data_IF_015769092225
#
_entry.id   IF_015769092225
#
_cell.length_a   1.000
_cell.length_b   1.000
_cell.length_c   1.000
_cell.angle_alpha   90.00
_cell.angle_beta   90.00
_cell.angle_gamma   90.00
#
_symmetry.space_group_name_H-M   'P 1'
#
loop_
_entity.id
_entity.type
_entity.pdbx_description
1 polymer ?
#
# COMPACT_ATOMS: atom_id res chain seq x y z
N UNK A 1 -12.55 -34.60 8.27
CA UNK A 1 -12.56 -33.57 8.67
C UNK A 1 -11.35 -32.83 9.63
N UNK A 2 -9.93 -33.55 10.10
CA UNK A 2 -8.96 -32.90 10.82
C UNK A 2 -8.19 -32.40 9.45
N UNK A 3 -8.20 -33.62 8.76
CA UNK A 3 -6.88 -33.37 7.75
C UNK A 3 -6.76 -31.48 6.99
N UNK A 4 -8.39 -31.88 6.28
CA UNK A 4 -8.64 -30.37 6.15
C UNK A 4 -8.54 -28.78 6.89
N UNK A 5 -8.93 -29.26 8.20
CA UNK A 5 -8.59 -28.19 8.85
C UNK A 5 -7.28 -27.74 9.16
N UNK A 6 -6.26 -28.68 9.06
CA UNK A 6 -4.76 -28.82 8.98
C UNK A 6 -4.28 -27.58 7.65
N UNK A 7 -4.71 -28.56 6.42
CA UNK A 7 -4.38 -27.72 5.39
C UNK A 7 -5.16 -26.26 5.00
N UNK A 8 -6.11 -25.90 5.46
CA UNK A 8 -6.35 -24.41 5.61
C UNK A 8 -6.13 -23.52 6.56
N UNK A 9 -5.33 -24.58 7.77
CA UNK A 9 -4.56 -23.57 8.19
C UNK A 9 -3.19 -23.48 8.25
N UNK A 10 -2.22 -24.88 7.64
CA UNK A 10 -1.04 -24.16 6.37
C UNK A 10 -1.20 -23.44 5.69
N UNK A 11 -1.81 -23.67 4.56
CA UNK A 11 -2.12 -22.39 3.85
C UNK A 11 -2.71 -20.41 4.29
N UNK A 12 -3.08 -20.72 5.37
CA UNK A 12 -3.44 -19.34 6.08
C UNK A 12 -1.96 -18.94 6.94
N UNK A 13 -0.96 -19.57 7.56
CA UNK A 13 -0.04 -19.48 8.03
C UNK A 13 1.28 -19.57 6.93
N UNK A 14 1.25 -20.21 5.81
CA UNK A 14 2.02 -19.82 4.69
C UNK A 14 1.79 -18.72 4.11
N UNK A 15 0.53 -18.34 3.39
CA UNK A 15 -0.02 -16.90 3.18
C UNK A 15 0.24 -15.50 3.87
N UNK A 16 0.00 -15.93 5.21
CA UNK A 16 0.91 -15.20 6.46
C UNK A 16 2.33 -14.73 6.52
N UNK A 17 3.09 -16.26 5.89
CA UNK A 17 4.70 -15.87 6.18
C UNK A 17 5.06 -15.25 4.96
N UNK A 18 4.18 -15.70 3.59
CA UNK A 18 4.79 -14.82 2.36
C UNK A 18 4.41 -13.34 2.58
N UNK A 19 2.91 -13.41 3.10
CA UNK A 19 2.90 -11.53 2.91
C UNK A 19 4.30 -10.89 4.22
N UNK A 20 4.26 -11.42 5.19
CA UNK A 20 5.33 -11.15 6.08
C UNK A 20 6.90 -10.53 5.30
N UNK A 21 7.22 -11.72 4.33
CA UNK A 21 8.67 -11.71 3.84
C UNK A 21 8.62 -10.88 2.33
N UNK A 22 6.82 -10.67 1.99
CA UNK A 22 7.28 -9.95 0.97
C UNK A 22 7.38 -8.12 1.24
N UNK A 23 6.53 -8.20 2.62
CA UNK A 23 6.49 -6.28 3.23
C UNK A 23 7.87 -6.38 4.10
N UNK A 24 9.01 -7.61 4.38
CA UNK A 24 10.41 -7.27 4.77
C UNK A 24 11.05 -7.10 3.78
N UNK A 25 11.00 -7.39 2.73
CA UNK A 25 11.49 -7.11 1.33
C UNK A 25 11.59 -5.88 0.71
N UNK A 26 10.54 -5.23 0.67
CA UNK A 26 10.10 -4.80 0.44
C UNK A 26 10.63 -2.91 1.51
N UNK A 27 10.60 -3.02 2.27
CA UNK A 27 11.00 -1.75 3.29
C UNK A 27 12.52 -2.47 3.06
N UNK A 28 13.14 -3.34 3.37
CA UNK A 28 14.32 -3.81 2.33
C UNK A 28 14.88 -3.17 1.64
N UNK A 29 14.23 -2.97 0.64
CA UNK A 29 14.86 -2.53 -0.87
C UNK A 29 14.30 -0.82 -1.28
N UNK A 30 12.92 -0.80 0.11
CA UNK A 30 12.82 0.89 0.29
C UNK A 30 13.89 1.39 1.00
N UNK A 31 14.55 0.89 2.44
CA UNK A 31 16.13 1.36 2.68
C UNK A 31 17.08 1.36 2.06
N UNK A 32 17.25 0.50 1.29
CA UNK A 32 18.63 0.58 -0.35
C UNK A 32 18.31 1.28 -0.71
N UNK A 33 16.77 2.10 -1.34
CA UNK A 33 16.90 3.03 -1.98
C UNK A 33 17.16 4.48 -1.78
N UNK A 34 17.00 4.70 0.08
CA UNK A 34 16.99 5.64 0.87
C UNK A 34 18.97 5.76 0.65
N UNK A 35 19.21 4.59 1.32
CA UNK A 35 20.65 4.40 1.48
C UNK A 35 21.29 5.43 0.24
N UNK A 36 20.92 4.30 -1.03
CA UNK A 36 22.45 5.01 -2.13
C UNK A 36 21.09 6.72 -2.45
N UNK A 37 20.58 7.08 -2.63
CA UNK A 37 20.31 8.50 -2.21
C UNK A 37 21.20 9.25 -1.75
N UNK A 38 21.55 8.78 0.00
CA UNK A 38 22.09 9.68 0.43
C UNK A 38 23.98 9.68 0.02
N UNK A 39 24.17 8.02 -0.48
CA UNK A 39 25.56 7.98 -0.90
C UNK A 39 25.89 8.95 -1.96
N UNK A 40 24.88 8.93 -2.92
CA UNK A 40 25.36 9.59 -4.11
C UNK A 40 25.24 11.60 -3.74
N UNK A 41 24.23 12.21 -2.56
CA UNK A 41 24.72 13.09 -1.92
C UNK A 41 26.04 13.55 -1.23
N UNK A 42 26.46 12.59 -1.24
CA UNK A 42 27.94 12.51 0.02
C UNK A 42 28.74 12.49 -1.11
N UNK A 43 29.13 11.97 -2.37
CA UNK A 43 30.02 11.87 -3.55
C UNK A 43 30.18 13.30 -4.34
N UNK A 44 28.14 14.43 -4.25
CA UNK A 44 28.82 15.27 -5.11
C UNK A 44 29.32 16.45 -4.05
N UNK A 45 29.40 16.23 -2.73
CA UNK A 45 30.03 17.32 -1.60
C UNK A 45 31.28 17.18 -2.25
N UNK A 46 32.19 16.34 -1.93
CA UNK A 46 33.67 15.58 -2.27
C UNK A 46 34.15 16.45 -2.92
N UNK A 47 33.22 16.84 -4.43
CA UNK A 47 33.93 16.86 -5.45
C UNK A 47 34.18 18.37 -5.59
N UNK A 48 33.01 19.41 -4.47
CA UNK A 48 32.94 21.15 -4.78
C UNK A 48 34.44 21.72 -4.18
N UNK A 49 35.07 20.86 -3.20
CA UNK A 49 35.95 21.60 -1.88
C UNK A 49 37.08 21.07 -2.86
N UNK A 50 37.34 20.89 -4.16
CA UNK A 50 38.79 20.66 -4.71
C UNK A 50 38.77 21.71 -5.76
N UNK A 51 38.76 22.58 -6.01
CA UNK A 51 38.48 23.25 -7.13
C UNK A 51 38.64 25.39 -6.75
N UNK A 52 38.97 25.44 -5.17
CA UNK A 52 38.67 26.58 -4.79
C UNK A 52 40.11 26.82 -4.27
N UNK A 53 41.50 26.42 -4.35
CA UNK A 53 42.58 27.43 -3.96
C UNK A 53 43.56 27.04 -4.57
N UNK A 54 44.31 27.95 -5.73
CA UNK A 54 45.43 27.90 -6.17
C UNK A 54 45.43 29.50 -6.42
N UNK A 55 46.14 30.21 -4.86
CA UNK A 55 47.16 30.99 -5.61
C UNK A 55 47.35 31.80 -3.95
N UNK A 56 48.59 31.38 -3.66
CA UNK A 56 49.67 32.57 -3.08
C UNK A 56 50.22 31.15 -2.02
N UNK A 57 51.35 31.47 -2.60
CA UNK A 57 53.00 30.82 -1.90
C UNK A 57 53.49 31.96 -0.57
N UNK A 58 53.33 32.54 0.34
CA UNK A 58 54.12 32.31 1.19
C UNK A 58 54.83 31.50 2.28
N UNK A 59 56.22 31.64 1.98
CA UNK A 59 57.15 30.71 3.18
C UNK A 59 57.56 31.03 4.17
N UNK A 60 56.86 30.36 4.93
CA UNK A 60 57.18 29.94 6.61
C UNK A 60 57.67 28.57 7.36
N UNK A 61 58.75 28.25 7.40
CA UNK A 61 59.56 27.40 8.19
C UNK A 61 58.73 26.16 8.81
N UNK A 62 59.48 24.75 8.92
CA UNK A 62 59.03 23.50 9.04
C UNK A 62 58.39 22.95 10.29
N UNK A 63 58.90 23.54 11.12
CA UNK A 63 59.34 23.65 12.71
C UNK A 63 57.68 24.03 13.48
N UNK A 64 57.21 25.07 12.65
CA UNK A 64 55.95 26.04 13.56
C UNK A 64 54.72 24.82 13.04
N UNK A 65 54.87 23.97 12.06
CA UNK A 65 53.61 23.80 11.88
C UNK A 65 53.02 22.30 11.99
N UNK A 66 53.81 21.78 12.86
CA UNK A 66 53.91 20.27 12.95
C UNK A 66 53.02 20.27 14.46
N UNK A 67 53.48 21.10 15.41
CA UNK A 67 52.68 21.50 16.67
C UNK A 67 51.06 21.72 16.73
N UNK A 68 50.63 22.80 16.00
CA UNK A 68 49.29 22.98 15.49
C UNK A 68 48.53 21.97 14.70
N UNK A 69 49.56 20.93 14.37
CA UNK A 69 48.22 20.18 13.52
C UNK A 69 48.53 18.87 14.30
N UNK A 70 49.04 18.56 15.60
CA UNK A 70 48.71 17.75 16.35
C UNK A 70 47.90 18.02 17.40
N UNK A 71 47.57 19.27 17.76
CA UNK A 71 46.81 19.76 18.75
C UNK A 71 45.57 20.06 18.57
N UNK A 72 45.11 20.18 16.90
CA UNK A 72 44.00 20.27 16.09
C UNK A 72 43.55 18.89 15.98
N UNK A 73 44.59 17.76 15.79
CA UNK A 73 43.63 15.93 15.33
C UNK A 73 43.36 15.58 16.69
N UNK A 74 44.22 16.10 17.76
CA UNK A 74 43.27 15.88 19.35
C UNK A 74 42.14 16.29 19.64
N UNK A 75 41.31 17.51 19.19
CA UNK A 75 40.54 17.99 19.24
C UNK A 75 39.32 17.29 18.61
N UNK A 76 39.79 16.75 17.12
CA UNK A 76 38.47 16.27 16.78
C UNK A 76 38.23 14.51 16.95
N UNK A 77 39.17 14.05 17.84
CA UNK A 77 38.71 12.51 18.25
C UNK A 77 37.94 12.57 19.06
N UNK A 78 37.42 13.55 19.81
CA UNK A 78 36.60 13.98 21.33
C UNK A 78 34.88 13.95 21.02
N UNK A 79 34.67 13.94 19.72
CA UNK A 79 33.44 14.77 19.50
C UNK A 79 32.64 13.84 18.25
N UNK A 80 32.35 12.67 18.23
CA UNK A 80 32.03 12.03 17.23
C UNK A 80 31.58 10.85 17.93
N UNK A 81 30.98 10.73 18.61
CA UNK A 81 29.88 9.85 19.47
C UNK A 81 28.61 10.26 18.57
N UNK A 82 28.43 10.03 17.45
CA UNK A 82 27.02 9.77 16.70
C UNK A 82 26.28 8.94 17.84
N UNK A 83 25.45 9.03 18.38
CA UNK A 83 24.46 8.31 19.14
C UNK A 83 23.76 8.21 17.57
N UNK A 84 23.84 6.69 17.25
CA UNK A 84 23.00 6.20 15.98
C UNK A 84 21.01 6.41 16.33
N UNK A 85 20.87 7.53 16.00
CA UNK A 85 19.99 8.41 15.88
C UNK A 85 18.72 6.59 15.70
N UNK A 86 18.15 6.75 17.12
CA UNK A 86 16.95 5.66 16.61
C UNK A 86 15.91 5.87 15.07
N UNK A 87 15.88 4.99 14.39
CA UNK A 87 14.87 4.82 13.67
C UNK A 87 13.35 5.61 13.41
N UNK A 88 13.39 6.07 15.01
CA UNK A 88 12.10 6.66 14.63
C UNK A 88 11.93 8.31 15.21
N UNK A 89 13.00 8.47 15.88
CA UNK A 89 14.43 9.80 16.13
C UNK A 89 14.29 10.31 14.44
N UNK A 90 14.84 9.67 13.50
CA UNK A 90 15.22 10.22 11.86
C UNK A 90 13.73 10.69 11.42
N UNK A 91 12.66 9.44 11.83
CA UNK A 91 11.26 9.98 10.86
C UNK A 91 10.85 10.87 11.88
N UNK A 92 10.74 11.13 12.92
CA UNK A 92 10.09 12.37 13.70
C UNK A 92 10.87 13.85 13.07
N UNK A 93 12.17 13.60 12.99
CA UNK A 93 12.97 14.78 12.84
C UNK A 93 12.21 15.21 11.36
N UNK A 94 12.67 14.25 10.18
CA UNK A 94 11.85 14.33 8.95
C UNK A 94 10.83 14.93 9.13
N UNK A 95 9.76 14.44 9.25
CA UNK A 95 8.08 15.06 9.63
C UNK A 95 8.36 16.45 10.09
N UNK A 96 9.40 16.97 11.30
CA UNK A 96 9.13 18.38 11.57
C UNK A 96 9.86 19.21 10.51
N UNK A 97 10.43 18.78 10.43
CA UNK A 97 11.46 19.18 9.34
C UNK A 97 10.83 19.63 7.73
N UNK A 98 10.03 18.63 7.61
CA UNK A 98 8.94 18.62 6.16
C UNK A 98 8.05 20.21 6.81
N UNK A 99 7.97 20.65 7.74
CA UNK A 99 6.30 21.39 8.02
C UNK A 99 5.23 20.18 8.83
N UNK A 100 5.16 20.51 9.56
CA UNK A 100 4.17 19.58 10.98
C UNK A 100 2.42 19.83 10.48
N UNK A 101 2.40 21.01 10.15
CA UNK A 101 1.05 20.71 9.21
C UNK A 101 0.88 20.58 7.83
N UNK A 102 1.88 21.17 7.21
CA UNK A 102 1.21 20.08 5.38
C UNK A 102 1.86 18.10 5.73
N UNK A 103 2.66 18.15 6.37
CA UNK A 103 3.00 16.78 6.54
C UNK A 103 1.76 16.04 7.54
N UNK A 104 1.11 16.82 8.26
CA UNK A 104 0.31 16.16 9.24
C UNK A 104 -0.87 15.77 8.11
N UNK A 105 -1.31 16.67 7.21
CA UNK A 105 -2.56 16.47 6.18
C UNK A 105 -2.07 15.02 5.29
N UNK A 106 -1.04 14.59 4.62
CA UNK A 106 -0.33 13.68 4.30
C UNK A 106 -0.27 12.48 4.95
N UNK A 107 -0.17 12.67 6.33
CA UNK A 107 -0.61 11.78 6.96
C UNK A 107 -1.61 11.04 7.75
N UNK A 108 -2.84 12.13 7.77
CA UNK A 108 -4.28 11.63 7.98
C UNK A 108 -4.88 10.75 6.47
N UNK A 109 -4.24 11.28 5.09
CA UNK A 109 -4.24 10.74 3.97
C UNK A 109 -3.62 8.99 3.95
N UNK A 110 -2.92 8.65 4.41
CA UNK A 110 -2.37 7.37 4.97
C UNK A 110 -3.16 6.89 5.72
N UNK A 111 -3.61 7.33 7.04
CA UNK A 111 -4.48 6.67 8.32
C UNK A 111 -5.42 6.33 7.50
N UNK A 112 -6.47 7.39 6.61
CA UNK A 112 -7.73 6.90 6.41
C UNK A 112 -7.53 6.03 4.80
N UNK A 113 -6.65 6.20 4.06
CA UNK A 113 -6.81 5.16 3.59
C UNK A 113 -6.26 3.71 3.78
N UNK A 114 -5.50 3.25 4.77
CA UNK A 114 -4.75 1.96 5.47
C UNK A 114 -6.09 1.79 6.37
N UNK A 115 -7.05 2.62 6.96
CA UNK A 115 -8.26 1.97 7.66
C UNK A 115 -9.37 1.67 6.68
N UNK A 116 -9.69 1.83 5.30
CA UNK A 116 -10.59 1.69 4.46
C UNK A 116 -9.50 0.39 4.05
N UNK A 117 -7.92 0.52 3.51
CA UNK A 117 -7.78 -1.04 3.09
C UNK A 117 -7.69 -1.81 4.00
N UNK A 118 -7.54 -2.02 5.22
CA UNK A 118 -7.59 -3.52 6.24
C UNK A 118 -9.05 -3.29 6.42
N UNK A 119 -9.95 -2.62 6.06
CA UNK A 119 -11.57 -3.11 6.32
C UNK A 119 -12.00 -3.63 5.21
N UNK A 120 -11.54 -3.39 3.93
CA UNK A 120 -12.02 -4.42 2.79
C UNK A 120 -10.99 -5.76 2.68
N UNK A 121 -9.44 -5.32 3.54
CA UNK A 121 -9.29 -7.18 3.40
C UNK A 121 -10.07 -7.64 4.41
N UNK A 122 -10.61 -7.52 5.21
CA UNK A 122 -10.83 -8.22 6.47
C UNK A 122 -12.44 -8.65 5.61
N UNK A 123 -12.96 -7.59 4.89
CA UNK A 123 -14.54 -7.47 4.04
C UNK A 123 -14.68 -8.85 3.26
N UNK A 124 -13.42 -8.81 2.51
CA UNK A 124 -13.24 -9.99 1.16
C UNK A 124 -12.59 -11.17 1.82
N UNK A 125 -12.28 -11.48 2.59
CA UNK A 125 -11.40 -12.62 3.33
C UNK A 125 -13.02 -13.49 3.77
N UNK A 126 -13.85 -12.71 4.59
CA UNK A 126 -15.13 -13.16 5.13
C UNK A 126 -16.00 -13.27 3.87
N UNK A 127 -15.97 -12.74 2.98
CA UNK A 127 -16.65 -12.96 1.55
C UNK A 127 -16.17 -14.27 1.04
N UNK A 128 -15.14 -14.79 0.85
CA UNK A 128 -14.53 -15.66 0.70
C UNK A 128 -15.04 -17.22 0.77
N UNK A 129 -15.96 -17.77 0.29
CA UNK A 129 -16.48 -19.19 0.31
C UNK A 129 -16.11 -20.31 -0.51
N UNK A 130 -16.31 -21.36 0.29
CA UNK A 130 -15.62 -22.41 -0.70
C UNK A 130 -16.61 -23.17 -1.72
N UNK A 131 -16.15 -22.51 -2.60
CA UNK A 131 -17.33 -23.24 -3.80
C UNK A 131 -17.53 -24.80 -4.39
N UNK A 132 -16.64 -25.08 -4.13
CA UNK A 132 -16.95 -26.58 -4.78
C UNK A 132 -17.61 -27.66 -3.39
N UNK A 133 -17.53 -27.17 -1.95
CA UNK A 133 -18.45 -27.22 -0.90
C UNK A 133 -19.53 -26.98 -1.07
N UNK A 134 -20.20 -25.67 -1.70
CA UNK A 134 -21.22 -25.46 -2.00
C UNK A 134 -21.92 -26.12 -3.07
N UNK A 135 -21.65 -26.18 -3.45
CA UNK A 135 -21.25 -26.68 -5.41
C UNK A 135 -22.14 -28.65 -5.02
N UNK A 136 -21.74 -29.07 -4.22
CA UNK A 136 -21.63 -30.41 -3.91
C UNK A 136 -23.16 -30.54 -2.84
N UNK A 137 -23.23 -29.32 -1.95
CA UNK A 137 -24.16 -29.66 -0.71
C UNK A 137 -25.34 -28.64 -1.67
N UNK A 138 -25.21 -28.13 -3.07
CA UNK A 138 -26.17 -27.50 -3.61
C UNK A 138 -26.86 -28.93 -4.59
N UNK A 139 -26.01 -29.89 -5.07
CA UNK A 139 -26.49 -31.04 -5.93
C UNK A 139 -26.75 -31.74 -4.97
N UNK A 140 -26.10 -32.17 -4.03
CA UNK A 140 -27.11 -33.43 -2.60
C UNK A 140 -28.42 -32.87 -2.64
N UNK A 141 -28.46 -31.54 -2.26
CA UNK A 141 -30.05 -31.16 -2.05
C UNK A 141 -30.85 -30.60 -3.23
N UNK A 142 -30.47 -30.71 -4.40
CA UNK A 142 -31.24 -30.62 -5.30
C UNK A 142 -31.80 -32.03 -6.06
N UNK A 143 -31.09 -33.20 -5.81
CA UNK A 143 -31.29 -34.77 -5.77
C UNK A 143 -32.07 -35.09 -4.67
N UNK A 144 -32.35 -34.58 -3.41
CA UNK A 144 -32.69 -35.03 -2.43
C UNK A 144 -34.24 -34.14 -2.21
N UNK A 145 -33.96 -33.22 -2.33
CA UNK A 145 -35.14 -32.49 -1.65
C UNK A 145 -35.78 -31.33 -2.82
N UNK A 146 -34.97 -30.90 -4.40
CA UNK A 146 -35.59 -30.50 -5.08
C UNK A 146 -34.82 -29.03 -4.95
N UNK A 147 -35.67 -27.89 -5.75
CA UNK A 147 -35.35 -26.55 -5.70
C UNK A 147 -35.04 -26.16 -4.61
N UNK A 148 -36.34 -26.25 -3.78
CA UNK A 148 -36.51 -25.72 -2.58
C UNK A 148 -35.12 -25.66 -1.45
N UNK A 149 -34.84 -27.03 -1.47
CA UNK A 149 -33.99 -27.92 -0.25
C UNK A 149 -32.55 -27.08 -0.99
N UNK A 150 -32.50 -26.78 -2.26
CA UNK A 150 -31.18 -26.16 -2.72
C UNK A 150 -30.89 -25.17 -2.25
N UNK A 151 -32.43 -23.69 -2.11
CA UNK A 151 -32.15 -22.53 -1.90
C UNK A 151 -32.10 -22.21 -0.33
N UNK A 152 -32.53 -23.81 0.24
CA UNK A 152 -31.87 -23.22 1.70
C UNK A 152 -30.51 -23.36 1.74
N UNK A 153 -30.08 -24.42 1.59
CA UNK A 153 -28.36 -24.56 1.44
C UNK A 153 -28.10 -23.29 1.16
N UNK A 154 -28.32 -22.62 0.33
CA UNK A 154 -27.51 -21.34 -0.32
C UNK A 154 -27.83 -20.43 0.74
N UNK A 155 -29.28 -20.12 1.14
CA UNK A 155 -29.45 -19.18 1.92
C UNK A 155 -28.78 -19.14 3.94
N UNK A 156 -28.37 -20.29 4.07
CA UNK A 156 -27.48 -20.66 4.80
C UNK A 156 -26.25 -20.71 4.75
N UNK A 157 -25.33 -20.40 3.14
CA UNK A 157 -24.42 -20.28 2.96
C UNK A 157 -24.12 -18.42 3.13
N UNK A 158 -22.68 -17.98 3.64
CA UNK A 158 -22.32 -16.83 3.28
C UNK A 158 -21.60 -16.62 2.27
N UNK A 159 -21.56 -15.20 1.52
CA UNK A 159 -20.76 -15.01 0.24
C UNK A 159 -21.83 -14.82 -1.09
N UNK A 160 -20.83 -14.01 -1.71
CA UNK A 160 -21.27 -13.63 -3.21
C UNK A 160 -22.18 -14.57 -4.00
N UNK A 161 -21.18 -15.93 -4.05
CA UNK A 161 -21.51 -16.91 -4.84
C UNK A 161 -22.72 -17.82 -4.03
N UNK A 162 -23.12 -17.71 -3.19
CA UNK A 162 -24.45 -18.56 -2.40
C UNK A 162 -25.58 -17.47 -2.65
N UNK A 163 -25.56 -15.88 -2.65
CA UNK A 163 -26.27 -15.05 -2.83
C UNK A 163 -26.94 -15.24 -4.50
N UNK A 164 -25.81 -14.89 -5.63
CA UNK A 164 -25.81 -15.11 -6.54
C UNK A 164 -26.84 -16.56 -6.97
N UNK A 165 -26.66 -18.14 -6.37
CA UNK A 165 -27.26 -19.18 -6.30
C UNK A 165 -28.62 -18.52 -5.96
N UNK A 166 -28.81 -18.23 -4.73
CA UNK A 166 -29.93 -18.04 -4.60
C UNK A 166 -31.37 -17.39 -5.04
N UNK A 167 -30.22 -16.37 -5.93
CA UNK A 167 -31.25 -15.63 -7.14
C UNK A 167 -31.84 -16.24 -8.07
N UNK A 168 -30.34 -17.33 -8.77
CA UNK A 168 -30.95 -17.97 -10.20
C UNK A 168 -32.00 -19.31 -9.37
N UNK A 169 -31.86 -19.74 -8.57
CA UNK A 169 -32.84 -20.62 -7.99
C UNK A 169 -34.47 -20.08 -7.65
N UNK A 170 -34.53 -18.94 -7.23
CA UNK A 170 -35.54 -18.44 -7.78
C UNK A 170 -36.46 -18.20 -8.69
N UNK A 171 -35.87 -18.27 -9.96
CA UNK A 171 -36.43 -18.52 -10.97
C UNK A 171 -36.55 -19.59 -12.07
N UNK A 172 -36.25 -20.78 -11.27
CA UNK A 172 -36.02 -21.93 -11.58
C UNK A 172 -37.19 -22.14 -12.41
N UNK A 173 -38.82 -21.90 -11.62
CA UNK A 173 -39.83 -21.93 -12.24
C UNK A 173 -40.32 -21.24 -13.68
N UNK A 174 -39.59 -20.02 -13.90
CA UNK A 174 -39.75 -19.45 -15.63
C UNK A 174 -38.38 -19.99 -16.12
N UNK A 175 -37.57 -21.31 -16.01
CA UNK A 175 -37.00 -22.12 -16.82
C UNK A 175 -35.65 -21.48 -16.96
N UNK A 176 -35.02 -22.71 -17.14
CA UNK A 176 -33.14 -22.29 -17.05
C UNK A 176 -32.17 -20.71 -17.71
N UNK A 177 -32.96 -20.56 -19.19
CA UNK A 177 -32.44 -18.94 -19.61
C UNK A 177 -32.78 -18.31 -18.65
N UNK A 178 -33.88 -17.82 -17.83
CA UNK A 178 -34.34 -16.84 -17.12
C UNK A 178 -33.69 -16.88 -16.08
N UNK A 179 -33.24 -18.41 -15.40
CA UNK A 179 -31.90 -18.44 -14.10
C UNK A 179 -30.84 -17.79 -14.67
N UNK A 180 -30.14 -18.40 -16.07
CA UNK A 180 -28.96 -18.09 -16.43
C UNK A 180 -28.32 -16.06 -16.30
N UNK A 181 -29.89 -15.51 -17.27
CA UNK A 181 -29.91 -14.07 -17.16
C UNK A 181 -29.72 -13.59 -15.56
N UNK A 182 -30.71 -13.70 -14.67
CA UNK A 182 -31.02 -13.73 -13.29
C UNK A 182 -29.39 -13.49 -12.87
N UNK A 183 -29.00 -14.70 -13.28
CA UNK A 183 -27.50 -15.19 -11.88
C UNK A 183 -26.52 -13.90 -12.72
N UNK A 184 -26.53 -13.69 -14.41
CA UNK A 184 -25.37 -12.32 -14.38
C UNK A 184 -26.21 -11.52 -13.97
N UNK A 185 -27.28 -11.14 -14.04
CA UNK A 185 -27.58 -10.10 -13.98
C UNK A 185 -27.41 -9.54 -12.07
N UNK A 186 -27.41 -10.56 -11.08
CA UNK A 186 -27.55 -10.34 -9.83
C UNK A 186 -25.62 -10.32 -9.83
N UNK A 187 -24.68 -11.40 -10.43
CA UNK A 187 -23.37 -11.15 -10.19
C UNK A 187 -22.76 -9.71 -10.80
N UNK A 188 -23.48 -8.44 -11.58
CA UNK A 188 -22.93 -7.36 -11.49
C UNK A 188 -23.21 -7.05 -10.37
N UNK A 189 -23.90 -6.81 -9.88
CA UNK A 189 -24.84 -6.25 -8.53
C UNK A 189 -23.76 -6.69 -7.37
N UNK A 190 -23.34 -8.14 -7.33
CA UNK A 190 -22.17 -8.39 -6.16
C UNK A 190 -20.55 -7.97 -6.59
N UNK A 191 -20.64 -8.01 -7.94
CA UNK A 191 -19.61 -7.45 -8.10
C UNK A 191 -18.96 -6.06 -7.69
N UNK A 192 -20.06 -4.92 -7.92
CA UNK A 192 -19.87 -3.79 -7.22
C UNK A 192 -20.54 -3.80 -5.70
N UNK A 193 -20.73 -4.95 -4.83
CA UNK A 193 -20.40 -4.49 -3.42
C UNK A 193 -19.16 -5.03 -3.38
N UNK A 194 -18.13 -5.72 -3.52
CA UNK A 194 -16.96 -6.75 -4.04
C UNK A 194 -15.85 -4.94 -4.30
N UNK A 195 -16.26 -4.42 -5.64
CA UNK A 195 -15.32 -2.99 -5.66
C UNK A 195 -15.96 -1.86 -4.28
N UNK A 196 -16.59 -2.22 -3.73
CA UNK A 196 -17.14 -0.80 -2.76
C UNK A 196 -15.97 -0.24 -2.08
N UNK A 197 -15.64 0.92 -2.26
CA UNK A 197 -14.56 1.49 -1.37
C UNK A 197 -13.27 1.86 -1.61
N UNK A 198 -13.25 1.00 -3.00
CA UNK A 198 -11.74 1.04 -3.54
C UNK A 198 -11.57 2.47 -4.19
N UNK A 199 -12.80 3.29 -5.11
CA UNK A 199 -12.52 4.24 -5.51
C UNK A 199 -11.79 5.41 -3.86
N UNK A 200 -12.11 5.06 -2.78
CA UNK A 200 -11.50 6.06 -2.16
C UNK A 200 -10.24 5.84 -1.85
N UNK A 201 -9.22 4.85 -2.08
CA UNK A 201 -8.21 3.84 -1.83
C UNK A 201 -7.49 4.83 -2.66
N UNK A 202 -8.31 4.38 -4.18
CA UNK A 202 -7.84 5.44 -5.67
C UNK A 202 -7.44 6.37 -5.17
N UNK A 203 -8.52 7.65 -4.74
CA UNK A 203 -8.32 8.65 -4.28
C UNK A 203 -7.26 9.02 -3.77
N UNK A 204 -6.93 8.56 -2.47
CA UNK A 204 -5.48 9.02 -1.71
C UNK A 204 -4.59 8.44 -2.25
N UNK A 205 -4.42 7.52 -2.80
CA UNK A 205 -3.18 7.20 -3.56
C UNK A 205 -2.68 8.58 -4.94
N UNK A 206 -3.77 8.88 -5.32
CA UNK A 206 -3.39 10.30 -6.02
C UNK A 206 -3.48 11.87 -5.44
N UNK A 207 -4.18 11.98 -4.84
CA UNK A 207 -3.88 13.08 -3.16
C UNK A 207 -2.87 13.03 -2.72
N UNK A 208 -2.54 12.01 -2.17
CA UNK A 208 -0.91 12.65 -1.29
C UNK A 208 0.10 12.97 -2.20
N UNK A 209 0.57 12.44 -3.57
CA UNK A 209 1.82 13.20 -4.15
C UNK A 209 1.45 14.24 -4.31
N UNK A 210 -0.12 14.77 -4.71
CA UNK A 210 -0.61 15.80 -5.32
C UNK A 210 0.14 17.23 -3.55
N UNK A 211 -0.65 16.79 -2.52
CA UNK A 211 -0.46 17.46 -1.46
C UNK A 211 0.97 17.46 -1.46
N UNK A 212 1.93 16.40 -1.69
CA UNK A 212 3.39 16.51 -1.16
C UNK A 212 4.33 17.88 -2.36
N UNK A 213 3.60 17.44 -3.99
CA UNK A 213 3.41 18.64 -4.77
C UNK A 213 3.44 19.90 -4.16
N UNK A 214 2.48 20.14 -3.67
CA UNK A 214 1.76 21.77 -3.25
C UNK A 214 2.55 22.10 -2.19
N UNK A 215 3.20 21.40 -1.02
CA UNK A 215 4.12 21.24 0.01
C UNK A 215 5.54 21.86 -0.40
N UNK A 216 5.84 21.36 -1.87
CA UNK A 216 7.48 21.87 -3.16
C UNK A 216 6.88 23.42 -3.09
N UNK A 217 6.15 23.49 -3.57
CA UNK A 217 5.21 25.22 -3.77
C UNK A 217 5.51 26.25 -2.66
N UNK A 218 4.71 25.80 -1.44
CA UNK A 218 4.72 26.75 -0.58
C UNK A 218 6.37 26.69 -0.14
N UNK A 219 6.34 25.86 0.35
CA UNK A 219 8.13 25.65 0.72
C UNK A 219 8.76 26.34 0.20
N UNK A 220 9.20 26.55 -1.35
CA UNK A 220 9.42 27.79 -2.17
C UNK A 220 9.62 28.85 -2.01
N UNK A 221 7.89 29.23 -1.72
CA UNK A 221 6.98 30.37 -1.76
C UNK A 221 7.83 31.35 -0.15
N UNK A 222 7.31 30.20 0.84
CA UNK A 222 8.39 30.56 2.29
C UNK A 222 9.80 31.20 2.28
N UNK A 223 10.61 29.95 1.29
CA UNK A 223 12.07 30.61 1.03
C UNK A 223 12.11 31.63 0.52
N UNK A 224 11.38 32.44 -0.53
CA UNK A 224 11.33 33.60 -1.18
C UNK A 224 11.18 35.05 -0.86
N UNK A 225 10.25 34.62 0.11
CA UNK A 225 9.68 35.18 1.18
C UNK A 225 10.58 35.53 2.64
N UNK A 226 11.52 34.74 2.79
CA UNK A 226 12.54 34.84 3.30
C UNK A 226 13.65 36.14 2.96
N UNK A 227 13.92 35.48 2.26
CA UNK A 227 15.49 36.04 1.42
C UNK A 227 14.61 37.67 0.95
N UNK A 228 13.51 37.78 0.47
CA UNK A 228 13.19 39.38 0.45
C UNK A 228 13.21 40.23 1.66
N UNK A 229 12.80 39.37 2.96
CA UNK A 229 12.72 40.14 4.48
C UNK A 229 14.16 40.52 4.79
N UNK A 230 15.02 39.45 4.29
CA UNK A 230 16.47 39.70 4.88
C UNK A 230 17.15 40.84 4.23
N UNK A 231 16.48 41.21 2.91
CA UNK A 231 17.26 41.37 1.83
C UNK A 231 18.55 41.51 1.62
N UNK A 232 19.28 40.45 1.62
CA UNK A 232 20.33 39.03 1.25
C UNK A 232 19.87 38.23 0.94
N UNK A 233 20.46 37.25 -0.10
CA UNK A 233 20.71 35.69 -0.53
C UNK A 233 21.67 35.36 0.56
N UNK A 234 21.24 34.63 1.70
CA UNK A 234 21.90 34.06 2.86
C UNK A 234 21.37 32.21 1.86
N UNK A 235 22.84 31.62 1.70
CA UNK A 235 22.62 30.35 0.88
C UNK A 235 21.53 28.87 2.11
N UNK A 236 21.97 29.37 3.31
CA UNK A 236 21.48 28.79 4.27
C UNK A 236 19.70 28.72 4.45
N UNK A 237 19.00 30.24 3.84
CA UNK A 237 18.10 30.44 4.62
C UNK A 237 17.15 30.23 3.14
N UNK A 238 17.74 29.59 1.80
CA UNK A 238 17.37 29.10 0.80
C UNK A 238 17.67 27.57 1.07
N UNK A 239 18.22 27.22 1.75
CA UNK A 239 18.70 25.80 1.86
C UNK A 239 17.21 25.22 2.73
N UNK A 240 17.46 25.57 3.26
CA UNK A 240 15.90 25.60 4.57
C UNK A 240 14.67 25.25 3.52
N UNK A 241 14.85 26.33 2.99
CA UNK A 241 13.22 26.05 2.38
C UNK A 241 12.82 24.85 1.61
N UNK A 242 14.46 24.73 0.41
CA UNK A 242 14.51 23.85 -0.69
C UNK A 242 14.29 22.47 0.32
N UNK A 243 14.87 22.23 1.55
CA UNK A 243 14.70 21.34 2.33
C UNK A 243 13.06 20.63 2.42
N UNK A 244 12.23 21.80 2.86
CA UNK A 244 10.98 21.33 3.90
C UNK A 244 10.52 20.64 2.31
N UNK A 245 10.65 21.31 0.94
CA UNK A 245 9.60 21.55 -0.15
C UNK A 245 10.51 20.14 -0.44
N UNK A 246 11.38 19.61 -0.60
CA UNK A 246 11.67 18.58 -0.91
C UNK A 246 11.07 17.11 0.05
N UNK A 247 11.16 17.21 1.34
CA UNK A 247 10.69 16.35 2.05
C UNK A 247 9.07 15.94 2.10
N UNK A 248 8.50 16.82 2.09
CA UNK A 248 6.95 17.32 1.45
C UNK A 248 6.60 16.35 0.50
N UNK A 249 7.58 15.91 -0.36
CA UNK A 249 7.50 15.45 -1.85
C UNK A 249 7.08 14.18 -1.15
N UNK A 250 9.00 13.77 -0.64
CA UNK A 250 9.27 12.29 -0.90
C UNK A 250 7.98 11.94 0.41
N UNK A 251 7.48 12.29 1.42
CA UNK A 251 6.30 12.07 2.23
C UNK A 251 5.25 11.65 1.22
N UNK A 252 4.78 12.34 0.57
CA UNK A 252 3.31 11.96 -0.14
C UNK A 252 3.66 11.08 -0.91
N UNK A 253 4.87 10.42 -1.76
CA UNK A 253 5.25 9.37 -2.45
C UNK A 253 5.15 7.81 -2.07
N UNK A 254 5.71 8.11 -0.29
CA UNK A 254 6.06 6.81 0.11
C UNK A 254 4.33 6.61 0.57
N UNK A 255 3.37 7.64 0.80
CA UNK A 255 2.23 7.33 1.44
C UNK A 255 1.34 6.75 0.18
N UNK A 256 1.71 7.37 -1.37
CA UNK A 256 0.92 6.81 -2.16
C UNK A 256 1.67 5.18 -2.79
N UNK A 257 3.12 4.67 -2.40
CA UNK A 257 3.47 3.32 -2.79
C UNK A 257 3.09 2.66 -1.84
N UNK A 258 3.07 2.75 -0.80
CA UNK A 258 2.56 1.93 0.82
C UNK A 258 0.80 1.75 -0.01
N UNK A 259 0.04 2.54 -0.11
CA UNK A 259 -1.58 2.53 -0.42
C UNK A 259 -1.82 2.02 -1.67
N UNK A 260 -0.74 1.80 -3.03
CA UNK A 260 -1.10 1.52 -4.23
C UNK A 260 -0.55 -0.27 -3.87
N UNK A 261 0.18 -0.59 -2.93
CA UNK A 261 0.41 -1.70 -2.83
C UNK A 261 -0.81 -2.73 -2.01
N UNK A 262 -1.41 -2.07 -1.21
CA UNK A 262 -2.61 -2.39 -0.55
C UNK A 262 -3.62 -2.59 -1.76
N UNK A 263 -4.05 -1.57 -2.18
CA UNK A 263 -5.13 -1.50 -3.46
C UNK A 263 -4.97 -2.30 -4.80
N UNK A 264 -3.38 -3.10 -5.06
CA UNK A 264 -3.33 -4.19 -6.01
C UNK A 264 -3.53 -5.14 -5.37
N UNK A 265 -3.31 -5.50 -4.28
CA UNK A 265 -3.66 -6.42 -2.91
C UNK A 265 -4.96 -6.63 -3.62
N UNK A 266 -5.99 -6.25 -3.22
CA UNK A 266 -7.12 -5.69 -2.62
C UNK A 266 -7.88 -5.92 -4.79
N UNK A 267 -7.47 -5.32 -5.65
CA UNK A 267 -8.35 -5.90 -7.14
C UNK A 267 -7.54 -7.49 -7.69
N UNK A 268 -6.58 -7.68 -7.06
CA UNK A 268 -6.70 -9.08 -7.31
C UNK A 268 -7.19 -10.20 -6.59
N UNK A 269 -7.70 -9.90 -5.48
CA UNK A 269 -8.56 -10.52 -4.79
C UNK A 269 -9.95 -10.17 -5.05
N UNK A 270 -10.52 -9.29 -5.73
CA UNK A 270 -12.00 -9.16 -5.97
C UNK A 270 -11.87 -10.25 -7.13
N UNK A 271 -10.85 -9.98 -8.47
CA UNK A 271 -10.55 -10.24 -9.60
C UNK A 271 -11.19 -11.86 -9.57
N UNK A 272 -10.46 -12.64 -7.98
CA UNK A 272 -9.89 -13.92 -8.00
C UNK A 272 -12.00 -14.23 -6.85
N UNK A 273 -12.27 -13.29 -6.57
CA UNK A 273 -13.25 -13.39 -6.27
C UNK A 273 -14.32 -13.62 -7.06
N UNK A 274 -14.50 -12.90 -8.17
CA UNK A 274 -15.40 -12.70 -9.25
C UNK A 274 -15.10 -13.42 -10.45
N UNK A 275 -13.76 -14.16 -10.77
CA UNK A 275 -13.44 -14.75 -11.20
C UNK A 275 -14.38 -16.80 -10.75
N UNK A 276 -13.98 -16.92 -9.32
CA UNK A 276 -14.86 -17.98 -8.74
C UNK A 276 -16.54 -17.58 -8.56
N UNK A 277 -17.28 -16.72 -9.01
CA UNK A 277 -18.48 -16.14 -9.15
C UNK A 277 -18.82 -16.72 -10.31
N UNK A 278 -18.55 -16.41 -11.55
CA UNK A 278 -18.62 -17.11 -13.01
C UNK A 278 -18.15 -18.44 -12.63
N UNK A 279 -17.39 -19.37 -12.54
CA UNK A 279 -17.00 -20.75 -12.81
C UNK A 279 -18.70 -21.59 -11.62
N UNK A 280 -18.40 -20.77 -10.76
CA UNK A 280 -19.31 -21.24 -10.16
C UNK A 280 -20.85 -21.43 -10.86
N UNK A 281 -21.13 -20.16 -11.20
CA UNK A 281 -22.46 -19.92 -12.24
C UNK A 281 -22.71 -20.92 -13.24
N UNK A 282 -21.40 -20.61 -14.31
CA UNK A 282 -21.46 -21.90 -14.98
C UNK A 282 -22.35 -23.13 -14.60
N UNK A 283 -21.08 -23.95 -13.43
CA UNK A 283 -21.94 -25.15 -12.91
C UNK A 283 -23.14 -25.47 -12.37
N UNK A 284 -23.26 -24.29 -11.91
CA UNK A 284 -24.36 -24.37 -11.10
C UNK A 284 -25.96 -24.53 -12.47
N UNK A 285 -25.94 -23.53 -13.29
CA UNK A 285 -26.79 -23.66 -14.73
C UNK A 285 -26.67 -24.96 -15.04
N UNK A 286 -25.27 -25.70 -15.21
CA UNK A 286 -25.21 -26.97 -15.92
C UNK A 286 -26.03 -28.38 -14.93
N UNK A 287 -25.92 -27.97 -13.69
CA UNK A 287 -26.38 -29.00 -13.03
C UNK A 287 -28.04 -28.62 -12.75
N UNK A 288 -28.60 -27.43 -13.23
CA UNK A 288 -29.81 -27.14 -13.08
C UNK A 288 -30.38 -28.05 -14.89
N UNK A 289 -29.17 -27.80 -15.40
CA UNK A 289 -29.91 -28.34 -16.94
C UNK A 289 -30.16 -29.51 -16.87
N UNK A 290 -29.12 -30.77 -16.48
CA UNK A 290 -29.38 -31.93 -16.03
C UNK A 290 -30.44 -32.11 -14.71
N UNK A 291 -30.63 -31.59 -14.00
CA UNK A 291 -32.21 -31.98 -13.12
C UNK A 291 -32.72 -31.82 -13.95
N UNK A 292 -33.64 -31.12 -14.92
CA UNK A 292 -34.74 -30.64 -15.63
C UNK A 292 -34.85 -31.32 -16.74
N UNK A 293 -33.66 -32.48 -17.33
CA UNK A 293 -33.64 -33.32 -18.06
C UNK A 293 -34.18 -34.28 -17.47
N UNK A 294 -33.43 -35.27 -16.21
CA UNK A 294 -33.63 -35.88 -15.80
C UNK A 294 -35.38 -36.01 -14.95
N UNK A 295 -36.00 -35.23 -15.01
CA UNK A 295 -37.42 -35.17 -14.67
C UNK A 295 -38.28 -35.32 -16.09
#
# INVERSE_FOLDING_TARGET
QYLKKREKLILTVTNQLIMKKFLSYFILAGLLAIASMTAHAQDQMDTSEMVASEDTLSMTSPDSVMEEIVEGVAVIEEEVVEEEASFHQVIKQQFIDGGPEFMGIVLICLILGLAISIERIIHLNLATTNVSKLLGKVDEALNTGGVEAAKEVCRNTNGPVASIFVQGLMRMSEGVEMVEKSIIAYGSVEMGKLEKGMVWISLFISLAPMLGFMGTVIGMIDAFDAIAAAGDVSPSLVAGGIKVALLTTVGGLIVAVILQLFYNYLVSKVDSLVNSMEDASITLVDMLVRHNEGK
#
